data_IF_221102147793
#
_entry.id   IF_221102147793
#
_cell.length_a   1.000
_cell.length_b   1.000
_cell.length_c   1.000
_cell.angle_alpha   90.00
_cell.angle_beta   90.00
_cell.angle_gamma   90.00
#
_symmetry.space_group_name_H-M   'P 1'
#
loop_
_entity.id
_entity.type
_entity.pdbx_description
1 polymer ?
#
# COMPACT_ATOMS: atom_id res chain seq x y z
N UNK A 1 14.38 9.13 -6.52
CA UNK A 1 13.63 7.68 -6.00
C UNK A 1 12.84 7.84 -5.21
N UNK A 2 11.68 7.25 -5.40
CA UNK A 2 10.62 7.30 -4.46
C UNK A 2 10.82 5.85 -3.31
N UNK A 3 10.42 6.11 -1.84
CA UNK A 3 11.10 5.66 -0.90
C UNK A 3 9.45 4.82 -0.39
N UNK A 4 9.89 3.75 -0.01
CA UNK A 4 8.26 3.13 0.14
C UNK A 4 8.23 3.23 1.21
N UNK A 5 6.65 3.91 1.92
CA UNK A 5 6.32 4.70 2.99
C UNK A 5 5.72 3.42 3.98
N UNK A 6 4.92 2.77 3.05
CA UNK A 6 4.10 1.48 3.86
C UNK A 6 4.73 -0.04 3.58
N UNK A 7 4.67 -0.79 4.46
CA UNK A 7 4.65 -2.18 4.66
C UNK A 7 4.11 -2.99 4.15
N UNK A 8 4.30 -4.26 4.08
CA UNK A 8 3.45 -5.47 4.64
C UNK A 8 2.66 -5.83 5.55
N UNK A 9 1.15 -5.37 5.78
CA UNK A 9 0.25 -5.44 6.73
C UNK A 9 0.42 -4.49 7.34
N UNK A 10 0.74 -3.29 7.06
CA UNK A 10 0.38 -2.10 7.52
C UNK A 10 -0.67 -1.32 7.48
N UNK A 11 -1.60 -1.40 7.89
CA UNK A 11 -2.71 -0.62 7.97
C UNK A 11 -3.20 0.55 7.10
N UNK A 12 -3.57 1.06 6.34
CA UNK A 12 -3.58 2.57 5.37
C UNK A 12 -5.18 2.77 5.04
N UNK A 13 -5.12 3.99 5.19
CA UNK A 13 -6.57 4.63 4.20
C UNK A 13 -6.50 5.13 2.93
N UNK A 14 -7.33 4.56 2.46
CA UNK A 14 -7.42 4.49 0.74
C UNK A 14 -8.25 5.38 0.39
N UNK A 15 -8.71 5.29 -0.86
CA UNK A 15 -10.00 5.99 -0.93
C UNK A 15 -10.92 5.36 -1.47
N UNK A 16 -10.72 3.87 -1.06
CA UNK A 16 -12.20 3.21 -0.74
C UNK A 16 -12.03 2.82 0.68
N UNK A 17 -11.53 3.20 1.72
CA UNK A 17 -11.62 2.98 2.90
C UNK A 17 -10.27 2.51 3.23
N UNK A 18 -10.07 1.97 5.07
CA UNK A 18 -8.77 1.44 5.53
C UNK A 18 -8.77 -0.08 4.84
N UNK A 19 -7.38 -0.58 5.12
CA UNK A 19 -7.30 -1.58 4.10
C UNK A 19 -5.94 -2.29 4.42
N UNK A 20 -5.73 -3.45 4.94
CA UNK A 20 -4.40 -3.92 5.53
C UNK A 20 -3.70 -4.69 4.22
N UNK A 21 -2.41 -4.41 4.03
CA UNK A 21 -1.65 -4.56 2.78
C UNK A 21 -1.15 -5.36 2.66
N UNK A 22 -1.71 -6.20 1.63
CA UNK A 22 -1.20 -7.64 1.66
C UNK A 22 -0.24 -7.68 -0.07
N UNK A 23 -0.47 -7.15 -0.81
CA UNK A 23 0.63 -6.90 -1.71
C UNK A 23 1.18 -5.62 -2.08
N UNK A 24 2.50 -5.15 -2.75
CA UNK A 24 3.15 -3.94 -2.68
C UNK A 24 3.80 -4.55 -4.31
N UNK A 25 2.91 -3.27 -5.10
CA UNK A 25 3.69 -3.38 -6.26
C UNK A 25 4.79 -1.62 -6.69
N UNK A 26 6.16 -1.92 -7.05
CA UNK A 26 6.66 -1.01 -7.51
C UNK A 26 6.07 -0.77 -8.90
N UNK A 27 6.24 0.19 -9.39
CA UNK A 27 5.92 1.29 -11.07
C UNK A 27 7.12 2.03 -11.15
N UNK A 28 8.33 1.47 -11.57
CA UNK A 28 9.66 1.80 -12.29
C UNK A 28 9.40 3.53 -13.04
N UNK A 29 8.20 3.11 -13.96
CA UNK A 29 7.93 4.08 -15.28
C UNK A 29 7.39 5.37 -14.42
N UNK A 30 6.86 5.20 -13.26
CA UNK A 30 6.36 6.08 -12.58
C UNK A 30 7.12 6.70 -11.31
N UNK A 31 8.08 5.30 -11.08
CA UNK A 31 9.00 5.62 -9.61
C UNK A 31 7.67 5.81 -8.93
N UNK A 32 6.89 5.25 -8.46
CA UNK A 32 5.55 4.79 -7.61
C UNK A 32 5.32 3.91 -7.15
N UNK A 33 5.09 3.29 -5.57
CA UNK A 33 4.82 1.81 -5.45
C UNK A 33 3.38 1.97 -5.10
N UNK A 34 2.81 0.86 -4.93
CA UNK A 34 0.84 0.73 -5.30
C UNK A 34 0.72 -0.29 -3.73
N UNK A 35 -0.50 -0.25 -3.59
CA UNK A 35 -0.74 -1.37 -2.40
C UNK A 35 -2.12 -1.82 -2.74
N UNK A 36 -2.25 -2.95 -2.26
CA UNK A 36 -3.41 -3.62 -2.48
C UNK A 36 -3.99 -4.60 -1.32
N UNK A 37 -4.86 -4.82 -1.38
CA UNK A 37 -5.04 -6.57 -0.50
C UNK A 37 -5.68 -7.33 -1.54
N UNK A 38 -5.46 -8.51 -0.75
CA UNK A 38 -5.54 -9.93 -1.43
C UNK A 38 -5.94 -10.24 -2.93
N UNK A 39 -5.31 -10.38 -3.80
CA UNK A 39 -5.96 -11.29 -4.79
C UNK A 39 -5.24 -10.80 -6.41
N UNK A 40 -5.11 -11.31 -7.18
CA UNK A 40 -4.64 -10.98 -8.60
C UNK A 40 -5.48 -9.84 -9.17
N UNK A 41 -7.14 -9.70 -9.02
CA UNK A 41 -8.03 -8.63 -9.72
C UNK A 41 -7.77 -8.05 -8.95
N UNK A 42 -7.47 -7.39 -7.83
CA UNK A 42 -7.21 -6.23 -6.22
C UNK A 42 -6.81 -5.07 -7.50
N UNK A 43 -7.58 -3.95 -6.76
CA UNK A 43 -7.10 -2.57 -7.16
C UNK A 43 -5.93 -2.20 -6.31
N UNK A 44 -4.47 -1.44 -7.25
CA UNK A 44 -3.86 -0.96 -6.25
C UNK A 44 -4.36 0.28 -6.10
N UNK A 45 -3.56 0.94 -5.11
CA UNK A 45 -4.10 2.54 -4.64
C UNK A 45 -2.53 2.79 -4.65
N UNK A 46 -2.27 4.09 -5.56
CA UNK A 46 -0.48 4.81 -5.30
C UNK A 46 -0.44 4.78 -3.90
N UNK A 47 0.49 5.15 -3.76
CA UNK A 47 1.28 5.38 -2.35
C UNK A 47 1.30 6.84 -2.00
N UNK A 48 0.52 7.94 -3.26
CA UNK A 48 0.28 8.91 -3.14
C UNK A 48 -1.32 9.26 -2.31
N UNK A 49 -1.63 8.45 -2.50
CA UNK A 49 -3.54 8.24 -2.26
C UNK A 49 -3.74 7.79 -1.32
N UNK A 50 -2.48 6.95 -0.64
CA UNK A 50 -2.68 6.71 0.67
C UNK A 50 -2.48 7.29 2.22
N UNK A 51 -2.66 7.39 3.29
CA UNK A 51 -2.31 7.26 4.70
C UNK A 51 -2.01 6.49 5.15
N UNK A 52 -0.79 6.46 6.08
CA UNK A 52 -1.23 5.25 7.22
C UNK A 52 -1.74 5.44 8.41
N UNK A 53 -2.52 4.62 8.68
CA UNK A 53 -3.43 4.40 10.06
C UNK A 53 -2.89 3.74 11.37
N UNK A 54 -1.87 2.69 10.67
CA UNK A 54 -1.00 2.14 12.17
C UNK A 54 -0.18 0.98 11.81
N UNK A 55 1.05 0.83 12.17
CA UNK A 55 2.13 0.18 11.57
C UNK A 55 1.84 -1.05 12.50
N UNK A 56 2.09 -2.30 11.40
CA UNK A 56 2.26 -3.84 12.08
C UNK A 56 2.57 -3.95 12.96
N UNK A 57 2.93 -4.29 13.96
CA UNK A 57 3.83 -4.56 15.13
C UNK A 57 3.75 -5.95 15.53
N UNK A 58 4.88 -6.68 14.78
CA UNK A 58 5.12 -7.52 15.20
C UNK A 58 5.31 -8.42 16.72
N UNK A 59 4.60 -9.38 16.88
CA UNK A 59 4.69 -9.82 18.23
C UNK A 59 5.74 -11.09 18.70
#
# INVERSE_FOLDING_TARGET
>A
MASQKFRRYDKIKTPKGVIIIQSIQYDPKNDEYSYSILGPKSHFWRQSECELVERYKKV
#
